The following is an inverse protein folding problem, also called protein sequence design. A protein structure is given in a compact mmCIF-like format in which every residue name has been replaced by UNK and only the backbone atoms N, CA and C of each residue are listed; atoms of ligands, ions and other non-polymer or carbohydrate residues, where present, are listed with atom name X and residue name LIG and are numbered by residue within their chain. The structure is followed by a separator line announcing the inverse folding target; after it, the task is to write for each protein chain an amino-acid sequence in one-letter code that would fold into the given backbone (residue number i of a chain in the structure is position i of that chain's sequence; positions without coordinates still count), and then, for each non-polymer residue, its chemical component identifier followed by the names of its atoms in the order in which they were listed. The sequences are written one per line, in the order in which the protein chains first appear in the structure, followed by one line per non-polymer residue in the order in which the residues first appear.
data_IF_469437297484
#
_entry.id   IF_469437297484
#
_cell.length_a   1.000
_cell.length_b   1.000
_cell.length_c   1.000
_cell.angle_alpha   90.00
_cell.angle_beta   90.00
_cell.angle_gamma   90.00
#
_symmetry.space_group_name_H-M   'P 1'
#
loop_
_entity.id
_entity.type
_entity.pdbx_description
1 polymer ?
#
# COMPACT_ATOMS: atom_id res chain seq x y z
N UNK A 1 26.16 7.68 25.24
CA UNK A 1 25.74 6.66 25.28
C UNK A 1 24.08 6.65 24.19
N UNK A 2 23.98 8.13 24.32
CA UNK A 2 22.22 8.77 23.87
C UNK A 2 22.40 7.97 22.33
N UNK A 3 23.24 8.21 21.38
CA UNK A 3 23.27 7.99 20.25
C UNK A 3 22.86 6.80 19.96
N UNK A 4 23.56 5.61 20.57
CA UNK A 4 23.45 3.99 20.12
C UNK A 4 21.97 3.85 20.71
N UNK A 5 21.08 4.28 22.06
CA UNK A 5 20.54 3.85 22.48
C UNK A 5 19.17 4.70 21.35
N UNK A 6 19.01 5.42 21.09
CA UNK A 6 18.35 6.17 20.23
C UNK A 6 18.50 5.45 18.64
N UNK A 7 19.85 4.72 18.08
CA UNK A 7 19.33 4.21 16.80
C UNK A 7 18.57 3.00 16.69
N UNK A 8 18.68 2.33 18.25
CA UNK A 8 18.62 1.09 18.68
C UNK A 8 16.53 1.47 18.68
N UNK A 9 16.89 2.26 19.12
CA UNK A 9 14.84 2.73 19.11
C UNK A 9 14.42 2.65 17.80
N UNK A 10 14.87 3.81 17.06
CA UNK A 10 14.74 3.95 15.57
C UNK A 10 14.63 2.74 14.67
N UNK A 11 15.58 1.71 14.63
CA UNK A 11 15.85 0.13 14.39
C UNK A 11 13.98 -0.52 14.71
N UNK A 12 14.12 -0.67 15.74
CA UNK A 12 12.94 -1.42 16.57
C UNK A 12 11.80 -0.82 16.43
N UNK A 13 11.17 0.78 16.13
CA UNK A 13 10.31 1.18 15.73
C UNK A 13 9.71 0.65 14.04
N UNK A 14 11.23 0.58 13.46
CA UNK A 14 10.52 0.70 11.94
C UNK A 14 10.38 -1.15 11.61
N UNK A 15 10.66 -2.37 12.57
CA UNK A 15 11.08 -3.32 12.14
C UNK A 15 9.52 -4.00 13.29
N UNK A 16 8.89 -3.31 14.09
CA UNK A 16 7.88 -3.27 15.12
C UNK A 16 6.57 -2.58 13.59
N UNK A 17 7.01 -1.44 13.23
CA UNK A 17 5.93 -1.46 12.17
C UNK A 17 5.91 -2.24 10.69
N UNK A 18 7.05 -2.28 10.11
CA UNK A 18 7.62 -3.43 8.79
C UNK A 18 6.58 -4.48 9.03
N UNK A 19 6.99 -5.08 10.46
CA UNK A 19 5.91 -6.29 10.83
C UNK A 19 4.99 -6.25 11.34
N UNK A 20 4.17 -5.43 11.56
CA UNK A 20 2.83 -4.82 11.58
C UNK A 20 1.72 -5.02 10.23
N UNK A 21 3.02 -4.16 9.27
CA UNK A 21 2.48 -3.73 7.99
C UNK A 21 2.00 -5.29 7.28
N UNK A 22 3.64 -5.53 7.41
CA UNK A 22 3.38 -7.32 6.03
C UNK A 22 2.08 -8.18 6.91
N UNK A 23 2.45 -8.54 8.47
CA UNK A 23 1.30 -9.02 8.82
C UNK A 23 -0.33 -8.87 8.76
N UNK A 24 -0.16 -7.18 8.71
CA UNK A 24 -1.75 -6.64 8.19
C UNK A 24 -2.22 -6.75 6.88
N UNK A 25 -1.18 -6.82 5.70
CA UNK A 25 -1.12 -7.47 4.11
C UNK A 25 -1.60 -8.58 4.00
N UNK A 26 -0.91 -9.68 4.63
CA UNK A 26 -1.29 -11.02 5.01
C UNK A 26 -2.71 -11.65 5.05
N UNK A 27 -2.67 -10.87 6.51
CA UNK A 27 -4.12 -11.34 7.09
C UNK A 27 -5.59 -10.55 6.30
N UNK A 28 -5.01 -9.35 5.88
CA UNK A 28 -6.17 -8.46 5.10
C UNK A 28 -6.53 -9.42 4.04
N UNK A 29 -6.36 -10.34 2.96
CA UNK A 29 -6.17 -11.20 1.89
C UNK A 29 -7.01 -12.42 2.59
N UNK A 30 -6.87 -12.85 4.19
CA UNK A 30 -7.50 -13.63 4.48
C UNK A 30 -9.08 -13.29 4.71
N UNK A 31 -9.10 -11.94 5.48
CA UNK A 31 -10.08 -11.15 5.61
C UNK A 31 -11.39 -10.90 4.43
N UNK A 32 -10.44 -10.80 3.64
CA UNK A 32 -11.18 -10.20 1.90
C UNK A 32 -11.65 -11.79 1.83
N UNK A 33 -11.05 -13.14 1.93
CA UNK A 33 -11.53 -14.38 1.08
C UNK A 33 -12.78 -14.64 2.27
N UNK A 34 -12.84 -14.45 3.09
CA UNK A 34 -14.16 -14.69 4.34
C UNK A 34 -15.26 -13.94 4.03
N UNK A 35 -15.11 -12.51 4.21
CA UNK A 35 -16.20 -11.31 4.03
C UNK A 35 -16.78 -11.84 2.88
N UNK A 36 -16.18 -12.34 1.27
CA UNK A 36 -16.75 -12.39 0.02
C UNK A 36 -17.29 -14.04 0.11
N UNK A 37 -16.58 -14.54 0.74
CA UNK A 37 -17.33 -15.77 1.04
C UNK A 37 -18.81 -15.63 1.50
N UNK A 38 -18.91 -15.05 3.02
CA UNK A 38 -20.21 -14.62 3.74
C UNK A 38 -20.84 -14.07 3.12
N UNK A 39 -20.73 -12.57 2.23
CA UNK A 39 -21.53 -12.28 1.44
C UNK A 39 -22.03 -13.05 0.50
N UNK A 40 -21.47 -14.01 -0.19
CA UNK A 40 -21.95 -14.67 -1.46
C UNK A 40 -22.65 -16.49 -0.79
N UNK A 41 -22.95 -16.06 0.49
CA UNK A 41 -23.38 -17.66 1.05
C UNK A 41 -22.47 -19.01 0.91
N UNK A 42 -21.61 -18.35 1.00
CA UNK A 42 -20.57 -20.43 0.85
C UNK A 42 -19.48 -19.34 2.10
N UNK A 43 -18.85 -20.67 2.61
CA UNK A 43 -18.07 -20.64 3.78
C UNK A 43 -17.10 -20.34 2.80
N UNK A 44 -16.03 -19.14 3.56
CA UNK A 44 -14.44 -19.04 3.13
C UNK A 44 -13.63 -19.57 3.44
N UNK A 45 -12.08 -19.52 3.56
CA UNK A 45 -11.38 -20.84 4.05
C UNK A 45 -11.72 -21.18 5.71
N UNK A 46 -11.25 -22.71 5.30
CA UNK A 46 -11.97 -23.05 6.74
C UNK A 46 -10.77 -24.09 7.46
N UNK A 47 -10.18 -24.68 6.39
CA UNK A 47 -9.32 -26.38 6.37
C UNK A 47 -7.64 -25.46 6.93
N UNK A 48 -6.75 -24.74 6.65
CA UNK A 48 -5.72 -24.40 6.67
C UNK A 48 -5.67 -23.82 8.51
N UNK A 49 -5.51 -24.58 9.53
CA UNK A 49 -5.53 -24.24 10.77
C UNK A 49 -7.15 -23.89 11.32
N UNK A 50 -7.22 -23.53 12.33
CA UNK A 50 -8.11 -22.83 13.04
C UNK A 50 -9.10 -21.73 12.07
N UNK A 51 -10.05 -22.06 11.61
CA UNK A 51 -11.01 -21.34 10.35
C UNK A 51 -10.09 -20.81 9.29
N UNK A 52 -8.67 -21.71 9.04
CA UNK A 52 -8.05 -20.61 7.81
C UNK A 52 -6.90 -20.02 8.22
N UNK A 53 -6.97 -19.70 9.57
CA UNK A 53 -6.31 -18.46 9.69
C UNK A 53 -4.32 -18.71 9.46
N UNK A 54 -4.12 -20.02 9.15
CA UNK A 54 -2.74 -20.53 9.04
C UNK A 54 -3.07 -20.35 7.00
N UNK A 55 -3.86 -19.88 6.31
CA UNK A 55 -3.88 -19.91 4.95
C UNK A 55 -3.04 -18.72 4.44
N UNK A 56 -2.92 -17.61 4.93
CA UNK A 56 -1.60 -16.58 4.35
C UNK A 56 -0.16 -17.25 4.61
N UNK A 57 0.41 -17.84 5.82
CA UNK A 57 1.47 -18.44 6.11
C UNK A 57 1.79 -19.55 4.70
N UNK A 58 0.69 -20.02 4.30
CA UNK A 58 0.78 -21.12 3.34
C UNK A 58 1.01 -20.78 2.28
N UNK A 59 0.24 -19.75 2.23
CA UNK A 59 0.19 -18.77 0.12
C UNK A 59 1.53 -18.25 0.10
N UNK A 60 2.11 -17.91 1.35
CA UNK A 60 3.59 -17.41 1.30
C UNK A 60 4.61 -18.06 1.32
N UNK A 61 4.66 -19.11 1.98
CA UNK A 61 5.35 -20.42 1.95
C UNK A 61 5.19 -20.92 0.46
N UNK A 62 4.13 -21.66 -0.25
CA UNK A 62 4.23 -21.69 -1.88
C UNK A 62 4.81 -20.58 -2.83
N UNK A 63 4.33 -19.66 -2.36
CA UNK A 63 4.82 -18.30 -3.29
C UNK A 63 6.52 -18.40 -3.31
N UNK A 64 7.09 -18.45 -1.88
CA UNK A 64 8.75 -18.59 -2.03
C UNK A 64 9.19 -19.70 -2.44
N UNK A 65 8.90 -20.76 -1.76
CA UNK A 65 9.50 -21.64 -2.72
C UNK A 65 9.01 -22.18 -4.26
N UNK A 66 7.79 -21.08 -5.02
CA UNK A 66 7.68 -21.30 -6.34
C UNK A 66 8.72 -20.67 -7.02
N UNK A 67 8.71 -21.43 -8.58
CA UNK A 67 9.94 -21.38 -9.42
C UNK A 67 9.67 -19.48 -9.47
N UNK A 68 10.53 -19.05 -9.95
CA UNK A 68 10.84 -17.99 -10.01
C UNK A 68 11.33 -17.79 -11.77
N UNK A 69 10.55 -17.18 -12.55
CA UNK A 69 10.81 -17.86 -14.32
C UNK A 69 11.13 -16.28 -14.56
N UNK A 70 11.65 -16.06 -15.49
CA UNK A 70 11.88 -14.99 -16.39
C UNK A 70 11.76 -15.47 -17.78
N UNK A 71 11.07 -14.52 -18.51
CA UNK A 71 10.79 -15.11 -19.83
C UNK A 71 11.85 -14.64 -20.44
N UNK A 72 12.50 -15.30 -21.61
CA UNK A 72 13.30 -14.93 -22.46
C UNK A 72 13.40 -14.12 -23.60
N UNK A 73 12.68 -13.06 -23.42
CA UNK A 73 12.13 -12.46 -24.69
C UNK A 73 12.01 -11.11 -23.49
N UNK A 74 12.09 -10.72 -22.05
CA UNK A 74 11.89 -9.51 -21.04
C UNK A 74 13.45 -9.31 -21.03
N UNK A 75 13.30 -8.11 -20.74
CA UNK A 75 14.24 -7.30 -20.22
C UNK A 75 14.83 -7.35 -18.52
N UNK A 76 15.80 -8.67 -18.42
CA UNK A 76 15.85 -9.05 -16.88
C UNK A 76 16.18 -7.99 -15.79
N UNK A 77 16.39 -6.49 -16.22
CA UNK A 77 17.38 -6.14 -15.10
C UNK A 77 15.75 -5.23 -15.01
N UNK A 78 14.85 -4.70 -15.82
CA UNK A 78 13.55 -4.20 -16.01
C UNK A 78 12.73 -4.73 -14.96
N UNK A 79 12.63 -6.12 -15.56
CA UNK A 79 11.66 -7.29 -15.21
C UNK A 79 12.04 -7.33 -13.36
N UNK A 80 12.72 -7.18 -13.10
CA UNK A 80 13.36 -7.25 -11.63
C UNK A 80 13.04 -6.36 -10.87
N UNK A 81 13.26 -5.39 -11.22
CA UNK A 81 13.21 -4.11 -10.26
C UNK A 81 12.07 -3.41 -10.59
N UNK A 82 11.06 -3.73 -11.87
CA UNK A 82 9.62 -3.42 -11.87
C UNK A 82 8.53 -3.54 -10.17
N UNK A 83 8.69 -5.02 -9.82
CA UNK A 83 8.08 -5.27 -8.66
C UNK A 83 8.59 -4.50 -7.44
N UNK A 84 9.86 -4.02 -7.25
CA UNK A 84 11.06 -3.54 -6.23
C UNK A 84 10.03 -2.04 -6.19
N UNK A 85 10.18 -1.10 -7.65
CA UNK A 85 9.52 -0.46 -7.63
C UNK A 85 7.77 0.40 -7.07
N UNK A 86 7.34 -0.86 -7.11
CA UNK A 86 6.15 -1.15 -6.04
C UNK A 86 6.05 -1.02 -4.85
N UNK A 87 6.65 -2.12 -4.40
CA UNK A 87 6.37 -2.65 -3.12
C UNK A 87 7.52 -1.87 -2.23
N UNK A 88 8.40 -1.24 -2.66
CA UNK A 88 9.41 -0.17 -1.69
C UNK A 88 8.83 1.33 -1.37
N UNK A 89 8.01 1.81 -2.42
CA UNK A 89 7.50 3.00 -2.53
C UNK A 89 6.10 3.34 -1.20
N UNK A 90 5.57 2.02 -1.76
CA UNK A 90 4.43 1.76 -0.89
C UNK A 90 4.80 1.43 0.44
N UNK A 91 5.59 0.87 0.94
CA UNK A 91 6.14 0.57 2.40
C UNK A 91 6.87 1.36 2.94
N UNK A 92 7.77 2.39 1.94
CA UNK A 92 8.13 3.86 2.46
C UNK A 92 7.45 4.74 2.95
N UNK A 93 5.93 4.81 2.42
CA UNK A 93 5.01 5.99 2.36
C UNK A 93 4.57 5.80 4.22
N UNK A 94 4.71 4.38 4.45
CA UNK A 94 4.59 4.56 6.23
C UNK A 94 5.38 5.42 7.31
N UNK A 95 6.37 5.56 6.51
CA UNK A 95 7.54 6.44 7.48
C UNK A 95 6.82 7.43 8.23
N UNK A 96 5.72 8.25 7.74
CA UNK A 96 5.54 9.75 7.85
C UNK A 96 4.14 9.31 8.46
N UNK A 97 3.57 8.35 9.02
CA UNK A 97 2.26 8.23 9.35
C UNK A 97 2.08 8.05 11.18
N UNK A 98 1.62 8.74 11.65
CA UNK A 98 1.47 9.05 12.86
C UNK A 98 0.50 7.82 13.68
N UNK A 99 0.71 7.10 14.38
CA UNK A 99 0.12 5.70 14.92
C UNK A 99 -0.46 5.87 16.46
N UNK A 100 0.48 7.13 16.70
CA UNK A 100 -0.51 7.44 18.14
C UNK A 100 0.18 8.74 18.80
N UNK A 101 -0.04 9.55 19.81
CA UNK A 101 0.26 10.65 20.23
C UNK A 101 1.15 10.63 21.36
N UNK A 102 1.18 9.69 22.52
CA UNK A 102 2.38 9.34 23.21
C UNK A 102 3.14 8.94 23.03
N UNK A 103 4.81 9.12 23.32
CA UNK A 103 5.93 8.38 23.50
C UNK A 103 5.78 7.08 24.22
N UNK A 104 5.82 5.71 23.87
CA UNK A 104 6.40 4.91 24.74
C UNK A 104 7.68 4.61 25.98
N UNK A 105 7.51 4.68 26.33
CA UNK A 105 9.07 4.73 27.07
C UNK A 105 9.57 3.36 28.03
N UNK A 106 9.72 2.04 27.25
CA UNK A 106 10.29 1.17 27.80
C UNK A 106 11.75 1.11 28.57
N UNK A 107 11.47 1.21 29.78
CA UNK A 107 12.98 1.15 30.07
C UNK A 107 14.12 2.66 29.71
N UNK A 108 15.29 2.18 28.79
CA UNK A 108 15.98 3.40 28.30
C UNK A 108 15.78 4.42 26.96
N UNK A 109 14.88 3.22 26.71
CA UNK A 109 14.49 3.41 25.23
C UNK A 109 12.62 4.44 24.90
N UNK A 110 13.34 5.47 24.74
CA UNK A 110 11.35 6.17 24.13
C UNK A 110 10.96 5.96 22.94
N UNK A 111 10.16 5.17 22.33
CA UNK A 111 9.77 4.73 21.53
C UNK A 111 8.61 5.82 20.83
N UNK A 112 8.79 6.73 19.81
CA UNK A 112 8.00 7.47 19.35
C UNK A 112 7.00 6.80 18.29
N UNK A 113 5.52 6.93 18.33
CA UNK A 113 4.42 6.43 17.71
C UNK A 113 4.72 6.90 16.25
N UNK A 114 5.58 7.27 15.48
CA UNK A 114 5.86 7.82 14.53
C UNK A 114 7.71 7.58 13.90
N UNK A 115 7.84 6.94 12.94
CA UNK A 115 9.33 6.86 11.79
C UNK A 115 10.17 7.50 12.28
N UNK A 116 9.43 9.00 11.33
CA UNK A 116 10.11 10.28 11.15
C UNK A 116 8.96 11.11 10.88
N UNK A 117 8.90 12.51 11.70
CA UNK A 117 8.42 13.58 11.12
C UNK A 117 9.17 14.16 9.95
N UNK A 118 8.62 14.76 8.96
CA UNK A 118 9.04 15.41 8.27
C UNK A 118 7.79 16.78 7.96
N UNK A 119 8.69 17.98 7.55
CA UNK A 119 7.45 18.96 7.32
C UNK A 119 6.75 18.97 5.87
N UNK A 120 7.18 18.15 5.21
CA UNK A 120 6.34 18.00 3.97
C UNK A 120 5.85 16.12 3.72
N UNK A 121 5.31 15.52 5.31
CA UNK A 121 5.07 14.47 5.31
C UNK A 121 3.81 14.16 4.04
N UNK A 122 3.07 14.71 4.21
CA UNK A 122 1.58 14.59 3.28
C UNK A 122 1.92 14.31 1.51
N UNK A 123 3.12 15.65 1.38
CA UNK A 123 3.52 15.21 -0.22
C UNK A 123 4.30 14.17 -0.31
N UNK A 124 5.56 14.09 0.53
CA UNK A 124 5.66 12.65 0.82
C UNK A 124 5.18 11.40 -0.30
N UNK A 125 4.02 11.38 0.63
CA UNK A 125 3.04 10.19 0.34
C UNK A 125 2.43 10.33 -0.92
N UNK A 126 2.68 11.33 -1.56
CA UNK A 126 1.77 11.29 -2.81
C UNK A 126 3.14 10.90 -3.66
N UNK A 127 3.98 11.88 -3.80
CA UNK A 127 4.90 11.74 -4.52
C UNK A 127 5.85 10.06 -4.65
N UNK A 128 5.93 9.08 -3.31
CA UNK A 128 5.99 8.28 -3.19
C UNK A 128 5.11 7.27 -4.01
N UNK A 129 3.44 7.15 -3.78
CA UNK A 129 2.53 6.66 -4.70
C UNK A 129 2.76 7.11 -6.10
N UNK A 130 2.81 7.94 -6.68
CA UNK A 130 3.34 8.62 -8.11
C UNK A 130 4.53 7.00 -8.71
N UNK A 131 5.62 7.17 -7.46
CA UNK A 131 6.47 6.00 -8.15
C UNK A 131 5.50 4.88 -8.19
N UNK A 132 5.11 4.47 -7.95
CA UNK A 132 4.23 3.14 -7.96
C UNK A 132 3.49 2.73 -9.25
N UNK A 133 2.78 3.31 -9.59
CA UNK A 133 2.47 3.97 -11.25
C UNK A 133 3.67 3.31 -12.21
N UNK A 134 4.78 3.99 -11.67
CA UNK A 134 5.90 3.36 -12.48
C UNK A 134 5.99 2.25 -12.80
N UNK A 135 6.24 1.75 -11.55
CA UNK A 135 6.03 0.30 -11.27
C UNK A 135 5.38 -0.91 -11.91
N UNK A 136 4.39 -0.33 -12.15
CA UNK A 136 3.34 -1.25 -13.01
C UNK A 136 3.45 -1.11 -14.56
N UNK A 137 3.74 0.12 -14.68
CA UNK A 137 3.92 0.51 -16.36
C UNK A 137 5.44 -0.56 -16.59
N UNK A 138 6.60 -0.33 -16.09
CA UNK A 138 7.60 -0.69 -16.29
C UNK A 138 7.53 -2.49 -16.06
N UNK A 139 6.74 -2.92 -15.20
CA UNK A 139 6.04 -4.50 -15.33
C UNK A 139 6.03 -4.93 -16.23
N UNK A 140 4.65 -4.44 -16.69
CA UNK A 140 4.43 -4.47 -18.18
C UNK A 140 4.93 -4.60 -19.39
N UNK A 141 5.80 -3.44 -19.55
CA UNK A 141 6.70 -3.13 -20.63
C UNK A 141 8.00 -4.18 -20.46
N UNK A 142 8.06 -4.62 -19.21
CA UNK A 142 9.22 -5.18 -19.51
C UNK A 142 8.97 -6.80 -19.50
N UNK A 143 8.15 -7.16 -19.52
CA UNK A 143 7.47 -8.41 -19.87
C UNK A 143 7.69 -9.10 -21.26
N UNK A 144 7.97 -7.74 -21.88
CA UNK A 144 7.59 -7.98 -23.89
C UNK A 144 6.57 -8.81 -24.47
N UNK A 145 5.54 -9.01 -23.45
CA UNK A 145 4.37 -9.44 -24.34
C UNK A 145 3.58 -7.96 -24.69
N UNK A 146 2.89 -8.19 -25.67
CA UNK A 146 1.91 -7.06 -26.23
C UNK A 146 0.54 -7.04 -24.93
N UNK A 147 0.37 -8.22 -24.51
CA UNK A 147 -1.09 -8.09 -23.83
C UNK A 147 -0.84 -7.75 -22.30
N UNK A 148 0.29 -7.74 -21.60
CA UNK A 148 0.54 -7.58 -20.48
C UNK A 148 1.31 -6.23 -20.70
N UNK A 149 1.68 -5.77 -21.80
CA UNK A 149 2.51 -3.74 -21.90
C UNK A 149 0.44 -3.25 -21.96
N UNK A 150 -0.64 -3.88 -22.73
CA UNK A 150 -1.40 -2.68 -22.90
C UNK A 150 -2.01 -2.98 -21.39
N UNK A 151 -2.27 -3.93 -20.28
CA UNK A 151 -2.88 -3.93 -19.12
C UNK A 151 -2.21 -2.98 -18.58
N UNK A 152 -0.17 -3.18 -18.70
CA UNK A 152 0.42 -1.77 -18.32
C UNK A 152 -0.28 -0.70 -18.11
N UNK A 153 -0.41 -0.15 -19.46
CA UNK A 153 -0.94 1.11 -20.14
C UNK A 153 -2.46 1.27 -19.62
N UNK A 154 -3.04 0.25 -19.64
CA UNK A 154 -4.33 0.72 -18.88
C UNK A 154 -4.27 0.79 -17.05
N UNK A 155 -3.69 0.13 -16.83
CA UNK A 155 -3.45 0.62 -14.99
C UNK A 155 -2.81 1.58 -14.83
N UNK A 156 -1.59 2.04 -15.57
CA UNK A 156 -0.92 3.36 -14.97
C UNK A 156 -2.16 4.94 -15.51
N UNK A 157 -2.62 4.60 -16.95
CA UNK A 157 -3.46 5.56 -16.85
C UNK A 157 -4.46 5.74 -15.69
N UNK A 158 -5.50 4.97 -15.29
CA UNK A 158 -6.12 5.09 -14.17
C UNK A 158 -5.66 5.31 -13.33
N UNK A 159 -4.52 4.93 -12.96
CA UNK A 159 -4.20 5.44 -11.61
C UNK A 159 -3.09 7.17 -11.76
N UNK A 160 -2.80 7.30 -12.82
CA UNK A 160 -2.37 8.82 -12.81
C UNK A 160 -3.52 9.58 -13.08
N UNK A 161 -4.67 8.91 -13.74
CA UNK A 161 -6.41 9.52 -13.90
C UNK A 161 -6.44 10.34 -12.32
N UNK A 162 -6.84 8.93 -11.29
CA UNK A 162 -7.52 9.12 -9.97
C UNK A 162 -6.01 9.95 -8.89
N UNK A 163 -4.84 9.94 -9.71
CA UNK A 163 -4.14 10.72 -8.21
C UNK A 163 -4.36 12.21 -8.46
N UNK A 164 -4.78 12.80 -9.41
CA UNK A 164 -4.67 14.38 -10.00
C UNK A 164 -6.18 14.80 -9.00
N UNK A 165 -7.13 14.00 -8.71
CA UNK A 165 -8.38 14.07 -7.87
C UNK A 165 -8.03 14.20 -6.35
N UNK A 166 -7.02 12.80 -5.97
CA UNK A 166 -6.87 12.65 -4.84
C UNK A 166 -5.74 14.03 -4.58
N UNK A 167 -4.68 14.34 -5.09
CA UNK A 167 -4.29 15.54 -4.57
C UNK A 167 -4.72 16.54 -4.38
N UNK A 168 -6.21 17.06 -5.43
CA UNK A 168 -6.98 18.29 -5.04
C UNK A 168 -7.86 18.28 -3.70
N UNK A 169 -8.05 16.88 -3.41
CA UNK A 169 -8.82 16.46 -2.27
C UNK A 169 -8.10 17.00 -0.89
N UNK A 170 -6.78 16.49 -0.87
CA UNK A 170 -6.06 17.05 0.22
C UNK A 170 -5.93 18.43 0.48
N UNK A 171 -6.08 19.47 -0.98
CA UNK A 171 -5.72 20.56 -0.74
C UNK A 171 -6.64 21.45 0.89
N UNK A 172 -7.86 21.07 0.75
CA UNK A 172 -8.93 21.14 1.62
C UNK A 172 -8.16 21.18 2.71
N UNK A 173 -7.72 19.90 3.55
CA UNK A 173 -6.96 19.38 4.49
C UNK A 173 -5.58 20.09 5.07
N UNK A 174 -5.14 20.84 3.78
CA UNK A 174 -3.84 21.28 4.20
C UNK A 174 -3.82 22.57 4.72
N UNK A 175 -4.97 23.59 4.23
CA UNK A 175 -5.42 24.91 4.42
C UNK A 175 -6.14 24.65 5.93
N UNK A 176 -6.71 23.82 6.35
CA UNK A 176 -7.30 23.84 7.25
C UNK A 176 -6.41 23.54 8.70
N UNK A 177 -5.20 22.55 8.66
CA UNK A 177 -4.32 22.17 9.33
C UNK A 177 -2.99 23.24 9.18
N UNK A 178 -2.95 23.96 8.08
CA UNK A 178 -1.95 25.44 8.20
C UNK A 178 -0.51 24.89 8.45
N UNK A 179 -0.14 23.34 7.70
CA UNK A 179 1.45 22.49 8.09
C UNK A 179 0.72 20.91 6.93
N UNK A 180 2.06 20.90 6.73
CA UNK A 180 2.23 19.61 5.67
C UNK A 180 2.69 18.58 6.69
N UNK A 181 3.08 18.22 7.90
CA UNK A 181 3.27 17.39 8.98
C UNK A 181 1.99 16.66 8.89
N UNK A 182 1.83 15.31 8.55
CA UNK A 182 1.12 14.64 8.84
C UNK A 182 0.98 14.73 10.67
N UNK A 183 1.96 14.64 11.29
CA UNK A 183 1.52 14.95 12.96
C UNK A 183 0.80 16.24 13.10
N UNK A 184 1.33 17.62 12.96
CA UNK A 184 0.53 18.00 12.90
C UNK A 184 -0.52 18.32 12.18
N UNK A 185 -0.98 18.28 11.22
CA UNK A 185 -2.64 17.55 10.48
C UNK A 185 -3.47 16.59 11.28
N UNK A 186 -2.99 15.90 12.54
CA UNK A 186 -3.44 15.25 12.92
C UNK A 186 -3.70 15.36 14.43
N UNK A 187 -2.63 16.20 14.71
CA UNK A 187 -3.27 17.24 16.14
C UNK A 187 -3.88 18.29 16.15
N UNK A 188 -4.14 18.80 14.66
CA UNK A 188 -4.89 19.75 14.56
C UNK A 188 -6.51 19.15 14.06
N UNK A 189 -6.73 17.86 14.50
CA UNK A 189 -8.19 17.80 14.14
C UNK A 189 -8.02 17.15 16.00
N UNK A 190 -7.34 17.40 16.73
CA UNK A 190 -7.82 17.46 18.43
C UNK A 190 -8.80 18.10 18.80
N UNK A 191 -9.72 17.69 19.29
CA UNK A 191 -11.14 18.70 19.92
C UNK A 191 -12.46 17.94 19.46
N UNK A 192 -12.42 16.62 19.20
CA UNK A 192 -13.45 16.05 18.76
C UNK A 192 -14.54 16.07 17.67
N UNK A 193 -15.96 15.48 17.32
CA UNK A 193 -16.35 15.15 15.96
C UNK A 193 -15.90 16.51 15.09
N UNK A 194 -16.65 17.43 15.25
CA UNK A 194 -16.68 18.82 15.02
C UNK A 194 -15.33 19.16 14.00
N UNK A 195 -14.12 18.99 14.83
CA UNK A 195 -13.08 19.06 13.77
C UNK A 195 -12.34 17.74 13.17
N UNK A 196 -13.09 17.53 13.05
CA UNK A 196 -12.58 16.38 11.72
C UNK A 196 -12.75 16.65 10.30
N UNK A 197 -11.71 16.42 9.76
CA UNK A 197 -11.68 17.19 8.36
C UNK A 197 -12.41 16.66 7.71
N UNK A 198 -13.19 15.46 7.99
CA UNK A 198 -14.12 14.92 6.88
C UNK A 198 -15.53 15.18 7.22
N UNK A 199 -15.65 15.54 8.50
CA UNK A 199 -16.64 16.14 8.89
C UNK A 199 -16.91 17.84 8.53
N UNK A 200 -15.89 18.35 7.88
CA UNK A 200 -15.88 19.92 7.43
C UNK A 200 -15.77 19.99 6.20
N UNK A 201 -15.17 19.00 5.60
CA UNK A 201 -15.56 18.85 4.08
C UNK A 201 -15.47 17.56 3.23
N UNK A 202 -17.04 17.14 3.66
CA UNK A 202 -17.41 15.83 2.80
C UNK A 202 -17.14 15.58 1.50
N UNK A 203 -17.48 16.38 0.47
CA UNK A 203 -17.30 16.11 -0.57
C UNK A 203 -15.88 16.07 -0.81
N UNK A 204 -14.74 16.69 -0.05
CA UNK A 204 -13.17 16.33 -0.53
C UNK A 204 -13.43 14.70 -0.14
N UNK A 205 -13.54 14.68 1.00
CA UNK A 205 -13.65 13.40 1.41
C UNK A 205 -14.40 12.15 0.48
N UNK A 206 -15.44 12.05 -0.09
CA UNK A 206 -15.80 11.47 -0.82
C UNK A 206 -15.17 11.11 -2.44
N UNK A 207 -14.69 12.41 -2.93
CA UNK A 207 -13.39 12.41 -4.00
C UNK A 207 -12.56 11.34 -3.94
N UNK A 208 -11.55 11.72 -2.21
CA UNK A 208 -10.64 11.43 -2.34
C UNK A 208 -10.57 9.43 -1.81
N UNK A 209 -12.09 9.27 -1.25
CA UNK A 209 -12.45 7.72 -0.97
C UNK A 209 -12.46 6.89 -2.27
N UNK A 210 -13.23 7.95 -3.35
CA UNK A 210 -13.43 6.92 -4.64
C UNK A 210 -12.14 6.99 -5.73
N UNK A 211 -11.40 8.36 -5.24
CA UNK A 211 -10.38 7.77 -5.80
C UNK A 211 -8.92 7.09 -5.43
N UNK A 212 -9.01 7.20 -4.15
CA UNK A 212 -7.77 5.97 -3.35
C UNK A 212 -8.24 4.53 -4.04
N UNK A 213 -9.71 4.25 -3.83
CA UNK A 213 -10.44 2.81 -4.48
C UNK A 213 -9.47 2.73 -5.82
N UNK A 214 -9.87 3.83 -6.77
CA UNK A 214 -9.25 3.59 -8.06
C UNK A 214 -8.06 3.39 -8.24
N UNK A 215 -7.26 3.95 -7.60
CA UNK A 215 -5.70 3.72 -7.40
C UNK A 215 -5.45 2.78 -7.17
N UNK A 216 -5.53 2.11 -5.99
CA UNK A 216 -5.50 0.61 -5.80
C UNK A 216 -5.80 -0.53 -6.38
N UNK A 217 -6.50 0.35 -7.79
CA UNK A 217 -6.93 -0.95 -8.88
C UNK A 217 -8.14 -2.00 -8.50
N UNK A 218 -8.84 -1.81 -7.22
CA UNK A 218 -9.99 -2.93 -6.23
C UNK A 218 -11.32 -2.32 -6.65
N UNK A 219 -11.76 -3.10 -7.02
CA UNK A 219 -13.35 -3.21 -7.63
C UNK A 219 -14.06 -2.27 -6.36
N UNK A 220 -14.67 -1.37 -7.30
CA UNK A 220 -15.51 -1.30 -8.60
C UNK A 220 -14.87 -1.11 -9.85
N UNK A 221 -13.36 -0.49 -9.29
CA UNK A 221 -12.50 0.24 -10.65
C UNK A 221 -11.47 -0.38 -10.50
N UNK A 222 -11.67 -1.81 -11.22
CA UNK A 222 -10.53 -2.96 -12.03
C UNK A 222 -10.29 -2.57 -13.39
N UNK A 223 -10.36 -2.00 -13.93
CA UNK A 223 -10.53 -1.80 -15.60
C UNK A 223 -8.93 -3.02 -15.86
N UNK A 224 -7.55 -3.07 -14.98
CA UNK A 224 -6.60 -3.52 -15.35
C UNK A 224 -6.35 -5.01 -14.90
N UNK A 225 -7.04 -5.07 -13.54
CA UNK A 225 -6.92 -6.65 -13.02
C UNK A 225 -8.30 -7.40 -13.65
N UNK A 226 -8.81 -7.12 -14.38
CA UNK A 226 -10.01 -7.94 -14.46
C UNK A 226 -10.13 -8.80 -15.05
N UNK A 227 -10.30 -10.14 -14.87
CA UNK A 227 -10.34 -11.99 -15.28
C UNK A 227 -10.98 -11.79 -16.56
N UNK A 228 -12.39 -11.25 -16.53
CA UNK A 228 -13.08 -11.33 -17.73
C UNK A 228 -12.40 -10.29 -19.22
N UNK A 229 -11.48 -9.29 -19.19
CA UNK A 229 -10.77 -8.64 -19.94
C UNK A 229 -9.62 -8.79 -20.31
N UNK A 230 -8.70 -8.80 -19.62
CA UNK A 230 -7.13 -8.71 -19.36
C UNK A 230 -6.17 -9.30 -18.42
N UNK A 231 -7.27 -10.07 -18.01
CA UNK A 231 -6.59 -11.82 -16.88
C UNK A 231 -5.16 -11.02 -16.07
N UNK A 232 -5.54 -9.73 -15.36
CA UNK A 232 -4.07 -9.25 -14.47
C UNK A 232 -3.06 -8.98 -15.00
N UNK A 233 -3.50 -7.94 -16.61
CA UNK A 233 -2.35 -7.71 -17.28
C UNK A 233 -0.91 -7.38 -16.80
N UNK A 234 -0.31 -6.30 -16.15
CA UNK A 234 1.11 -6.26 -15.79
C UNK A 234 1.72 -7.22 -15.35
N UNK A 235 1.22 -8.03 -14.19
CA UNK A 235 1.89 -9.33 -13.39
C UNK A 235 1.70 -10.62 -14.20
N UNK A 236 0.55 -10.75 -15.19
CA UNK A 236 0.95 -11.87 -16.01
C UNK A 236 1.77 -12.67 -16.06
N UNK A 237 2.87 -12.49 -16.66
CA UNK A 237 4.30 -12.91 -16.99
C UNK A 237 5.05 -13.25 -15.62
N UNK A 238 4.77 -12.64 -13.88
CA UNK A 238 5.55 -12.65 -13.47
C UNK A 238 4.86 -13.92 -12.61
N UNK A 239 6.00 -14.95 -11.64
CA UNK A 239 5.90 -16.07 -10.62
C UNK A 239 6.51 -15.91 -9.44
N UNK A 240 5.95 -16.95 -8.33
CA UNK A 240 6.57 -17.15 -6.82
C UNK A 240 6.51 -15.54 -6.47
N UNK A 241 7.92 -15.05 -5.86
CA UNK A 241 8.10 -14.22 -5.36
C UNK A 241 7.53 -12.63 -5.93
N UNK A 242 8.14 -12.87 -6.95
CA UNK A 242 8.01 -11.73 -7.74
C UNK A 242 6.62 -10.83 -7.90
N UNK A 243 5.61 -12.29 -8.23
CA UNK A 243 4.29 -11.66 -8.54
C UNK A 243 3.46 -11.45 -6.88
N UNK A 244 4.15 -11.79 -5.92
CA UNK A 244 3.95 -11.74 -4.15
C UNK A 244 3.55 -10.54 -4.05
N UNK A 245 5.00 -9.27 -5.30
CA UNK A 245 5.43 -8.00 -4.88
C UNK A 245 4.23 -7.20 -5.12
N UNK A 246 3.79 -7.11 -6.22
CA UNK A 246 2.75 -6.48 -6.76
C UNK A 246 1.25 -6.84 -5.57
#
# INVERSE_FOLDING_TARGET
MDLMFYLVAVVVTIAVVMGVVLLHVAYLTYFERKILGDMQDRMGPMEVGFHGLLQPIADGLKLFFKEDIIPTGANKIIFTAAPILVLVPALIGFAVIPFGRDSLTIGPLTLHPVITDINIGILYILAFSSLGAYGVLLGGWASNSKYSLLGGLRSAAQVISYELPLGLALVGPILLSGSLSMVNMTAAQSGGALHWFILVQPVAFFMYVISAIAETNRLPFDLPEAESELVAGFFTEYSGMRFAFF
#
